data_IF_170028609624
#
_entry.id   IF_170028609624
#
_cell.length_a   1.000
_cell.length_b   1.000
_cell.length_c   1.000
_cell.angle_alpha   90.00
_cell.angle_beta   90.00
_cell.angle_gamma   90.00
#
_symmetry.space_group_name_H-M   'P 1'
#
loop_
_entity.id
_entity.type
_entity.pdbx_description
1 polymer ?
#
# COMPACT_ATOMS: atom_id res chain seq x y z
N UNK A 1 -21.87 -40.66 -44.55
CA UNK A 1 -20.75 -41.19 -43.56
C UNK A 1 -19.76 -40.20 -43.70
N UNK A 2 -20.52 -38.93 -42.76
CA UNK A 2 -20.00 -37.91 -42.90
C UNK A 2 -19.01 -37.12 -42.28
N UNK A 3 -18.09 -36.67 -42.72
CA UNK A 3 -16.99 -36.32 -41.48
C UNK A 3 -17.09 -35.65 -39.74
N UNK A 4 -16.59 -36.13 -38.88
CA UNK A 4 -15.89 -35.51 -37.79
C UNK A 4 -14.90 -34.81 -37.98
N UNK A 5 -14.65 -33.50 -38.21
CA UNK A 5 -13.54 -32.94 -37.45
C UNK A 5 -13.75 -31.46 -36.80
N UNK A 6 -14.57 -31.64 -35.88
CA UNK A 6 -14.90 -30.13 -34.85
C UNK A 6 -13.35 -28.84 -34.91
N UNK A 7 -13.15 -27.56 -35.34
CA UNK A 7 -12.85 -26.78 -35.17
C UNK A 7 -12.88 -26.21 -34.43
N UNK A 8 -12.14 -26.47 -33.07
CA UNK A 8 -12.45 -25.40 -31.77
C UNK A 8 -11.74 -24.14 -32.28
N UNK A 9 -12.30 -22.66 -32.94
CA UNK A 9 -11.82 -22.02 -32.45
C UNK A 9 -12.53 -21.34 -31.06
N UNK A 10 -11.27 -21.26 -30.44
CA UNK A 10 -10.81 -20.71 -29.04
C UNK A 10 -10.76 -19.06 -29.33
N UNK A 11 -12.17 -18.61 -28.94
CA UNK A 11 -12.13 -17.15 -28.62
C UNK A 11 -12.52 -16.78 -27.33
N UNK A 12 -10.97 -16.47 -26.69
CA UNK A 12 -10.53 -15.65 -25.83
C UNK A 12 -9.96 -14.38 -26.39
N UNK A 13 -11.43 -13.86 -26.90
CA UNK A 13 -11.47 -11.74 -26.81
C UNK A 13 -10.90 -11.04 -25.59
N UNK A 14 -10.04 -10.19 -25.43
CA UNK A 14 -9.98 -8.95 -24.29
C UNK A 14 -10.36 -9.91 -22.88
N UNK A 15 -8.89 -9.92 -22.57
CA UNK A 15 -8.36 -9.51 -21.41
C UNK A 15 -7.18 -8.01 -21.59
N UNK A 16 -7.67 -7.12 -21.85
CA UNK A 16 -6.38 -6.19 -22.62
C UNK A 16 -6.40 -5.88 -21.25
N UNK A 17 -5.16 -5.81 -20.22
CA UNK A 17 -4.73 -5.52 -18.50
C UNK A 17 -4.64 -3.72 -19.70
N UNK A 18 -5.83 -3.23 -18.77
CA UNK A 18 -5.45 -2.02 -18.76
C UNK A 18 -4.83 -1.39 -18.01
N UNK A 19 -3.27 -1.42 -18.32
CA UNK A 19 -2.37 -0.48 -17.07
C UNK A 19 -2.96 0.65 -17.16
N UNK A 20 -3.42 0.94 -16.21
CA UNK A 20 -3.90 2.76 -15.87
C UNK A 20 -2.77 3.27 -15.10
N UNK A 21 -1.59 3.16 -16.02
CA UNK A 21 -0.20 4.15 -15.75
C UNK A 21 -1.41 5.65 -15.55
N UNK A 22 -1.85 6.04 -14.22
CA UNK A 22 -1.93 7.02 -13.53
C UNK A 22 -0.88 8.24 -13.51
N UNK A 23 -0.62 8.87 -15.53
CA UNK A 23 0.53 9.93 -15.04
C UNK A 23 -0.13 11.23 -14.82
N UNK A 24 1.01 11.59 -13.76
CA UNK A 24 1.05 12.46 -13.02
C UNK A 24 0.48 13.82 -13.64
N UNK A 25 -1.09 14.60 -13.94
CA UNK A 25 -1.13 15.70 -14.32
C UNK A 25 -1.46 16.21 -13.24
N UNK A 26 -0.31 17.45 -13.21
CA UNK A 26 -0.62 19.10 -12.19
C UNK A 26 -2.01 19.37 -12.92
N UNK A 27 -3.14 19.56 -11.82
CA UNK A 27 -4.66 19.91 -12.23
C UNK A 27 -5.08 20.76 -11.27
N UNK A 28 -5.19 21.51 -10.91
CA UNK A 28 -6.04 22.63 -10.94
C UNK A 28 -7.46 22.49 -9.97
N UNK A 29 -7.36 22.90 -8.92
CA UNK A 29 -8.35 22.69 -7.61
C UNK A 29 -9.53 23.54 -7.75
N UNK A 30 -10.26 23.09 -9.20
CA UNK A 30 -11.73 23.05 -9.38
C UNK A 30 -12.76 22.05 -9.06
N UNK A 31 -13.05 22.38 -7.21
CA UNK A 31 -14.46 21.51 -7.01
C UNK A 31 -14.56 20.23 -6.97
N UNK A 32 -13.97 19.27 -6.37
CA UNK A 32 -14.06 17.72 -5.68
C UNK A 32 -15.68 17.95 -5.34
N UNK A 33 -16.19 16.86 -5.80
CA UNK A 33 -17.73 16.44 -5.12
C UNK A 33 -17.31 16.39 -3.88
N UNK A 34 -18.35 16.27 -2.50
CA UNK A 34 -18.00 15.58 -1.64
C UNK A 34 -18.14 14.25 -1.80
N UNK A 35 -18.78 13.73 -2.60
CA UNK A 35 -18.38 12.21 -2.96
C UNK A 35 -16.90 11.77 -3.85
N UNK A 36 -16.17 12.72 -4.33
CA UNK A 36 -15.14 12.52 -4.57
C UNK A 36 -14.01 12.24 -3.09
N UNK A 37 -14.24 13.00 -2.75
CA UNK A 37 -13.44 13.72 -1.38
C UNK A 37 -13.40 12.40 -0.51
N UNK A 38 -14.87 11.71 -0.30
CA UNK A 38 -15.40 10.90 0.38
C UNK A 38 -14.59 9.32 -0.35
N UNK A 39 -14.09 9.35 -1.56
CA UNK A 39 -13.79 8.38 -2.57
C UNK A 39 -12.15 7.97 -1.91
N UNK A 40 -11.79 9.31 -1.94
CA UNK A 40 -10.44 9.12 -2.12
C UNK A 40 -9.75 9.39 -0.69
N UNK A 41 -10.56 9.91 0.36
CA UNK A 41 -10.37 9.47 1.41
C UNK A 41 -10.04 8.26 1.89
N UNK A 42 -11.24 7.31 1.74
CA UNK A 42 -11.70 5.63 1.93
C UNK A 42 -10.06 4.91 1.34
N UNK A 43 -10.03 5.43 0.22
CA UNK A 43 -8.81 4.95 -0.70
C UNK A 43 -7.60 5.16 0.16
N UNK A 44 -7.47 6.33 0.83
CA UNK A 44 -6.06 6.14 1.50
C UNK A 44 -5.98 6.10 2.78
N UNK A 45 -7.37 6.11 3.36
CA UNK A 45 -7.38 5.07 4.67
C UNK A 45 -7.16 3.11 4.40
N UNK A 46 -7.33 2.88 3.64
CA UNK A 46 -7.54 1.43 3.12
C UNK A 46 -6.03 1.61 2.60
N UNK A 47 -5.23 2.25 2.18
CA UNK A 47 -3.72 2.27 1.82
C UNK A 47 -2.59 2.64 2.68
N UNK A 48 -3.27 3.35 4.03
CA UNK A 48 -2.86 3.40 5.49
C UNK A 48 -3.08 1.78 5.98
N UNK A 49 -4.12 1.53 6.16
CA UNK A 49 -4.20 -0.24 7.08
C UNK A 49 -3.26 -1.21 5.84
N UNK A 50 -3.08 -0.80 4.83
CA UNK A 50 -2.65 -2.07 4.32
C UNK A 50 -0.82 -1.64 4.51
N UNK A 51 -0.41 -0.37 4.84
CA UNK A 51 1.44 -0.05 5.40
C UNK A 51 1.21 -0.16 6.74
N UNK A 52 0.30 -0.18 7.90
CA UNK A 52 0.28 -0.55 9.29
C UNK A 52 0.67 -2.03 9.52
N UNK A 53 -0.50 -2.66 8.33
CA UNK A 53 -0.19 -4.31 8.81
C UNK A 53 1.19 -4.72 7.66
N UNK A 54 1.27 -3.81 6.68
CA UNK A 54 3.21 -4.75 6.30
C UNK A 54 4.00 -4.43 7.74
N UNK A 55 4.22 -3.06 8.22
CA UNK A 55 5.15 -2.78 9.65
C UNK A 55 5.05 -3.65 10.53
N UNK A 56 3.48 -4.16 10.63
CA UNK A 56 3.59 -4.74 11.66
C UNK A 56 4.06 -6.52 11.79
N UNK A 57 3.78 -6.91 10.18
CA UNK A 57 4.35 -7.71 10.20
C UNK A 57 6.03 -7.88 9.76
N UNK A 58 6.58 -6.92 9.84
CA UNK A 58 8.41 -7.18 9.46
C UNK A 58 8.64 -6.36 11.59
N UNK A 59 7.73 -5.81 11.92
CA UNK A 59 7.77 -6.19 13.84
C UNK A 59 7.78 -7.50 14.24
N UNK A 60 7.15 -8.19 13.85
CA UNK A 60 6.87 -9.94 14.20
C UNK A 60 8.61 -10.62 13.26
N UNK A 61 8.73 -10.28 11.90
CA UNK A 61 9.94 -10.67 11.42
C UNK A 61 11.13 -10.23 12.50
N UNK A 62 11.17 -9.08 12.43
CA UNK A 62 12.40 -8.65 13.70
C UNK A 62 12.48 -9.19 14.95
N UNK A 63 10.99 -9.84 15.36
CA UNK A 63 11.22 -10.21 16.85
C UNK A 63 11.77 -11.94 16.79
N UNK A 64 11.46 -12.34 15.27
CA UNK A 64 12.15 -13.95 15.24
C UNK A 64 13.50 -13.52 15.08
N UNK A 65 14.02 -12.59 14.38
CA UNK A 65 15.33 -12.44 13.93
C UNK A 65 16.09 -12.48 15.25
N UNK A 66 15.82 -11.19 16.39
CA UNK A 66 16.06 -11.22 17.74
C UNK A 66 16.38 -12.72 18.36
N UNK A 67 14.94 -13.41 18.43
CA UNK A 67 15.26 -15.01 19.33
C UNK A 67 16.34 -15.81 18.40
N UNK A 68 16.44 -15.29 17.39
CA UNK A 68 17.35 -16.28 15.89
C UNK A 68 19.10 -16.22 16.82
N UNK A 69 19.10 -14.49 16.90
CA UNK A 69 20.46 -13.92 16.96
C UNK A 69 20.73 -14.57 18.78
N UNK A 70 19.82 -13.91 19.37
CA UNK A 70 20.02 -14.64 20.75
C UNK A 70 20.61 -16.23 21.18
N UNK A 71 19.83 -17.06 20.47
CA UNK A 71 20.01 -18.37 19.90
C UNK A 71 21.42 -18.83 19.67
N UNK A 72 21.68 -18.26 18.87
CA UNK A 72 23.17 -18.41 17.76
C UNK A 72 24.64 -17.80 18.88
N UNK A 73 23.82 -16.84 19.76
CA UNK A 73 24.83 -15.91 20.66
C UNK A 73 25.27 -17.28 21.84
N UNK A 74 23.81 -18.06 22.60
CA UNK A 74 23.92 -18.99 24.11
C UNK A 74 24.80 -19.76 23.38
N UNK A 75 24.77 -20.15 21.94
CA UNK A 75 25.64 -21.64 21.42
C UNK A 75 26.91 -20.90 21.31
N UNK A 76 27.01 -19.65 21.09
CA UNK A 76 28.82 -19.24 20.77
C UNK A 76 28.83 -19.38 18.66
N UNK A 77 27.34 -19.47 18.15
CA UNK A 77 27.75 -19.44 16.89
C UNK A 77 27.66 -18.46 16.14
N UNK A 78 27.49 -17.34 16.61
CA UNK A 78 26.54 -16.10 16.05
C UNK A 78 27.78 -15.69 14.76
N UNK A 79 28.88 -15.94 14.91
CA UNK A 79 29.66 -15.97 13.34
C UNK A 79 29.65 -16.59 12.53
N UNK A 80 29.00 -17.85 12.66
CA UNK A 80 27.92 -18.50 11.28
C UNK A 80 26.99 -18.04 10.54
N UNK A 81 26.52 -17.47 11.26
CA UNK A 81 24.81 -16.71 11.31
C UNK A 81 25.45 -15.17 10.81
N UNK A 82 26.30 -14.46 10.90
CA UNK A 82 26.61 -12.98 11.38
C UNK A 82 25.96 -12.46 9.76
N UNK A 83 26.24 -13.07 8.32
CA UNK A 83 25.92 -12.90 6.60
C UNK A 83 24.44 -12.96 6.85
N UNK A 84 23.88 -13.84 7.25
CA UNK A 84 22.72 -13.80 7.22
C UNK A 84 21.38 -13.17 7.80
N UNK A 85 22.05 -13.16 9.12
CA UNK A 85 21.53 -12.39 10.07
C UNK A 85 21.74 -10.38 9.72
N UNK A 86 23.08 -10.10 9.40
CA UNK A 86 22.84 -8.25 8.33
C UNK A 86 22.03 -8.52 7.21
N UNK A 87 21.93 -9.76 6.43
CA UNK A 87 21.20 -9.42 5.15
C UNK A 87 19.65 -9.15 5.68
N UNK A 88 19.09 -9.93 6.37
CA UNK A 88 17.95 -10.02 7.41
C UNK A 88 17.63 -8.61 7.32
N UNK A 89 18.19 -8.48 8.78
CA UNK A 89 18.54 -6.57 9.26
C UNK A 89 18.44 -5.75 7.82
N UNK A 90 19.12 -5.86 7.20
CA UNK A 90 19.10 -5.19 5.87
C UNK A 90 17.83 -4.98 4.98
N UNK A 91 17.24 -6.20 5.01
CA UNK A 91 16.15 -6.39 4.13
C UNK A 91 14.64 -5.54 5.11
N UNK A 92 14.38 -5.61 6.23
CA UNK A 92 13.69 -5.40 7.26
C UNK A 92 13.65 -3.77 6.92
N UNK A 93 15.08 -3.72 7.21
CA UNK A 93 15.14 -1.55 7.37
C UNK A 93 14.96 -1.57 6.39
N UNK A 94 15.19 -1.69 5.25
CA UNK A 94 14.74 -1.41 3.94
C UNK A 94 13.11 -1.08 3.85
N UNK A 95 12.79 -2.31 4.06
CA UNK A 95 11.04 -2.51 4.09
C UNK A 95 9.97 -1.61 4.66
N UNK A 96 11.38 -1.09 5.97
CA UNK A 96 10.13 0.15 7.16
C UNK A 96 10.45 1.26 6.92
N UNK A 97 11.73 1.59 5.99
CA UNK A 97 12.00 3.01 5.73
C UNK A 97 11.14 3.46 4.25
N UNK A 98 10.64 1.90 3.39
CA UNK A 98 10.07 2.28 2.44
C UNK A 98 8.42 2.17 2.42
N UNK A 99 7.73 1.53 3.47
CA UNK A 99 6.32 1.14 4.22
C UNK A 99 6.36 2.58 4.65
N UNK A 100 6.89 3.06 5.57
CA UNK A 100 6.88 4.27 6.54
C UNK A 100 6.78 5.74 5.66
N UNK A 101 7.75 5.71 5.13
CA UNK A 101 7.87 6.74 3.93
C UNK A 101 6.40 7.19 3.34
N UNK A 102 6.51 5.81 2.91
CA UNK A 102 4.92 5.55 1.82
C UNK A 102 3.67 5.89 2.68
N UNK A 103 3.43 5.44 4.36
CA UNK A 103 2.56 5.51 5.52
C UNK A 103 2.11 7.44 5.42
N UNK A 104 3.54 7.95 5.70
CA UNK A 104 3.69 9.24 5.98
C UNK A 104 2.81 10.40 4.92
N UNK A 105 2.88 9.95 3.48
CA UNK A 105 2.33 10.08 2.05
C UNK A 105 1.26 10.60 2.58
N UNK A 106 0.44 8.71 2.12
CA UNK A 106 -1.09 8.55 2.54
C UNK A 106 -1.80 9.18 3.60
N UNK A 107 -1.27 9.61 4.70
CA UNK A 107 -1.12 10.41 6.34
C UNK A 107 -1.75 11.91 5.79
N UNK A 108 -1.01 12.48 5.31
CA UNK A 108 -0.62 13.99 4.98
C UNK A 108 -1.72 14.11 3.61
N UNK A 109 -1.80 13.01 3.31
CA UNK A 109 -3.36 13.50 1.88
C UNK A 109 -4.20 13.03 2.38
N UNK A 110 -4.35 12.13 3.41
CA UNK A 110 -5.81 11.69 4.47
C UNK A 110 -6.00 13.01 5.09
N UNK A 111 -5.34 13.53 5.66
CA UNK A 111 -5.45 15.14 6.33
C UNK A 111 -5.67 15.97 5.82
N UNK A 112 -5.80 16.47 4.44
CA UNK A 112 -5.54 17.32 3.66
C UNK A 112 -7.31 16.97 3.21
N UNK A 113 -7.61 15.82 2.89
CA UNK A 113 -8.54 15.68 2.38
C UNK A 113 -10.13 15.60 3.58
N UNK A 114 -9.58 15.46 4.68
CA UNK A 114 -10.40 16.03 5.88
C UNK A 114 -10.21 16.96 6.44
N UNK A 115 -9.46 18.01 6.35
CA UNK A 115 -10.07 19.19 6.52
C UNK A 115 -10.93 19.60 5.13
N UNK A 116 -10.42 19.31 3.70
CA UNK A 116 -11.61 19.80 2.54
C UNK A 116 -12.78 19.57 2.70
N UNK A 117 -13.16 18.04 3.11
CA UNK A 117 -14.63 18.10 3.79
C UNK A 117 -14.64 18.53 5.10
N UNK A 118 -14.27 19.06 6.21
CA UNK A 118 -14.84 19.79 6.64
C UNK A 118 -15.37 20.91 6.29
N UNK A 119 -14.58 21.63 6.01
CA UNK A 119 -14.60 23.25 5.12
C UNK A 119 -15.91 22.58 4.32
N UNK A 120 -16.19 22.09 3.43
CA UNK A 120 -16.46 21.98 2.64
C UNK A 120 -18.19 21.58 3.22
N UNK A 121 -18.34 20.78 3.98
CA UNK A 121 -19.51 20.50 4.90
C UNK A 121 -20.09 21.72 5.82
N UNK A 122 -19.29 21.85 6.93
CA UNK A 122 -19.31 23.02 7.88
C UNK A 122 -19.43 24.32 7.32
N UNK A 123 -18.51 24.94 6.45
CA UNK A 123 -18.70 26.35 5.67
C UNK A 123 -20.05 26.66 5.19
N UNK A 124 -20.26 25.32 4.38
CA UNK A 124 -21.81 25.29 3.38
C UNK A 124 -22.75 25.59 4.58
N UNK A 125 -23.06 25.33 5.43
CA UNK A 125 -23.84 25.33 6.59
C UNK A 125 -23.87 26.34 6.68
N UNK A 126 -23.08 27.75 7.03
CA UNK A 126 -23.09 28.98 7.71
C UNK A 126 -23.63 29.84 6.83
N UNK A 127 -23.56 29.44 5.80
CA UNK A 127 -24.19 30.86 4.73
C UNK A 127 -25.77 30.47 4.30
N UNK A 128 -26.27 29.54 5.01
CA UNK A 128 -27.81 29.62 4.31
C UNK A 128 -28.68 29.69 6.15
N UNK A 129 -28.13 30.24 6.89
CA UNK A 129 -29.06 31.28 7.65
C UNK A 129 -28.41 32.50 7.54
#
# INVERSE_FOLDING_TARGET
MDQLTVSEQSTVADLRTKNNSLDFKEASYEKSNLREIVYELDEEIGSIGAKVSTLEDVETLLGRLMEDIDRAVHKGEEIYYFKEFHRKLRVYWKLINYTTSGLNKDFEKAEELKEELFNKVVKKNGKNQ
#
